data_IF_004253543290
#
_entry.id   IF_004253543290
#
_cell.length_a   1.000
_cell.length_b   1.000
_cell.length_c   1.000
_cell.angle_alpha   90.00
_cell.angle_beta   90.00
_cell.angle_gamma   90.00
#
_symmetry.space_group_name_H-M   'P 1'
#
loop_
_entity.id
_entity.type
_entity.pdbx_description
1 polymer ?
#
# COMPACT_ATOMS: atom_id res chain seq x y z
N UNK A 1 13.55 -45.34 6.10
CA UNK A 1 14.45 -44.12 5.13
C UNK A 1 13.34 -42.89 5.43
N UNK A 2 13.72 -42.76 6.96
CA UNK A 2 12.94 -40.88 7.30
C UNK A 2 12.47 -40.45 6.55
N UNK A 3 11.34 -39.93 6.21
CA UNK A 3 11.27 -38.49 5.96
C UNK A 3 10.91 -37.43 6.51
N UNK A 4 12.18 -36.36 6.26
CA UNK A 4 12.53 -35.32 6.15
C UNK A 4 11.31 -34.48 5.52
N UNK A 5 10.18 -33.89 6.41
CA UNK A 5 9.74 -32.70 6.17
C UNK A 5 10.40 -31.64 6.12
N UNK A 6 11.05 -31.26 5.05
CA UNK A 6 12.34 -29.75 5.10
C UNK A 6 10.63 -29.06 5.46
N UNK A 7 11.11 -28.29 6.72
CA UNK A 7 10.00 -26.70 6.66
C UNK A 7 10.68 -26.07 5.24
N UNK A 8 9.93 -26.38 4.44
CA UNK A 8 10.70 -25.32 3.35
C UNK A 8 10.71 -24.16 3.41
N UNK A 9 11.69 -23.68 3.60
CA UNK A 9 12.32 -21.98 3.79
C UNK A 9 11.45 -20.95 2.88
N UNK A 10 11.39 -19.67 2.69
CA UNK A 10 11.15 -19.04 1.70
C UNK A 10 11.55 -19.09 0.63
N UNK A 11 10.55 -19.41 -0.99
CA UNK A 11 10.97 -19.35 -2.11
C UNK A 11 12.29 -18.48 -2.46
N UNK A 12 12.43 -17.61 -2.23
CA UNK A 12 13.19 -16.36 -2.73
C UNK A 12 14.20 -15.75 -1.50
N UNK A 13 13.77 -16.35 -0.49
CA UNK A 13 14.76 -16.26 0.66
C UNK A 13 15.60 -16.55 1.57
N UNK A 14 15.15 -18.21 1.41
CA UNK A 14 15.46 -19.33 2.12
C UNK A 14 15.12 -19.43 3.39
N UNK A 15 14.61 -18.22 4.48
CA UNK A 15 14.41 -18.05 5.81
C UNK A 15 13.22 -18.72 6.28
N UNK A 16 13.46 -19.61 7.35
CA UNK A 16 12.34 -20.51 7.89
C UNK A 16 11.73 -19.54 8.97
N UNK A 17 11.00 -20.14 9.80
CA UNK A 17 10.11 -19.81 11.10
C UNK A 17 8.95 -18.10 10.56
N UNK A 18 9.62 -17.66 9.38
CA UNK A 18 8.65 -16.34 8.94
C UNK A 18 7.05 -16.76 8.60
N UNK A 19 6.54 -15.21 8.78
CA UNK A 19 4.78 -15.62 8.46
C UNK A 19 5.13 -15.97 7.02
N UNK A 20 4.29 -16.38 6.48
CA UNK A 20 3.95 -16.92 4.39
C UNK A 20 2.68 -16.31 4.59
N UNK A 21 3.09 -15.06 3.53
CA UNK A 21 1.99 -14.61 2.49
C UNK A 21 1.26 -15.32 2.04
N UNK A 22 1.67 -15.99 0.98
CA UNK A 22 1.09 -16.65 -0.32
C UNK A 22 2.30 -18.05 -0.53
N UNK A 23 1.28 -18.83 -1.50
CA UNK A 23 2.07 -19.74 -1.94
C UNK A 23 2.12 -19.58 -3.68
N UNK A 24 2.77 -19.74 -4.74
CA UNK A 24 3.46 -18.96 -5.75
C UNK A 24 3.56 -20.34 -6.62
N UNK A 25 3.74 -20.24 -8.16
CA UNK A 25 4.23 -21.66 -8.82
C UNK A 25 6.15 -21.75 -8.49
N UNK A 26 6.50 -20.78 -7.87
CA UNK A 26 8.01 -21.17 -7.19
C UNK A 26 8.12 -21.39 -5.72
N UNK A 27 6.84 -21.45 -4.78
CA UNK A 27 6.57 -21.50 -3.66
C UNK A 27 6.16 -21.33 -2.60
N UNK A 28 6.71 -21.27 -1.51
CA UNK A 28 5.91 -20.56 -0.41
C UNK A 28 6.41 -18.99 -0.23
N UNK A 29 5.86 -18.21 -0.02
CA UNK A 29 6.21 -16.58 0.17
C UNK A 29 6.03 -16.17 1.12
N UNK A 30 7.15 -15.56 1.88
CA UNK A 30 7.16 -14.96 3.20
C UNK A 30 6.28 -13.69 3.06
N UNK A 31 6.33 -12.68 3.90
CA UNK A 31 5.62 -11.57 3.67
C UNK A 31 6.67 -10.28 3.26
N UNK A 32 7.99 -10.04 3.26
CA UNK A 32 8.43 -9.54 2.95
C UNK A 32 9.02 -9.82 1.71
N UNK A 33 9.05 -11.15 1.27
CA UNK A 33 9.30 -11.20 -0.58
C UNK A 33 8.31 -10.84 -1.16
N UNK A 34 7.01 -11.40 -0.81
CA UNK A 34 5.74 -10.92 -1.32
C UNK A 34 5.87 -8.76 -1.29
N UNK A 35 5.73 -8.35 -0.83
CA UNK A 35 5.86 -7.03 -0.42
C UNK A 35 6.90 -6.45 -1.42
N UNK A 36 8.21 -6.87 -1.56
CA UNK A 36 9.22 -6.65 -2.35
C UNK A 36 8.79 -7.09 -3.98
N UNK A 37 7.90 -8.21 -4.37
CA UNK A 37 7.64 -8.39 -5.05
C UNK A 37 6.46 -7.53 -5.91
N UNK A 38 5.48 -7.02 -5.00
CA UNK A 38 4.59 -6.40 -5.70
C UNK A 38 4.69 -4.70 -5.81
N UNK A 39 5.96 -4.61 -5.21
CA UNK A 39 6.57 -3.31 -5.58
C UNK A 39 7.71 -3.01 -7.19
N UNK A 40 7.76 -4.17 -8.00
CA UNK A 40 8.61 -3.96 -8.93
C UNK A 40 7.41 -3.67 -10.24
N UNK A 41 7.80 -2.58 -10.94
CA UNK A 41 7.08 -2.43 -12.24
C UNK A 41 8.29 -2.05 -13.11
N UNK A 42 7.86 -2.80 -14.51
CA UNK A 42 8.70 -2.69 -15.72
C UNK A 42 7.84 -3.47 -16.81
N UNK A 43 8.87 -3.52 -18.10
CA UNK A 43 8.96 -4.33 -19.04
C UNK A 43 9.17 -6.06 -18.78
N UNK A 44 7.92 -6.49 -18.79
CA UNK A 44 7.87 -7.62 -18.59
C UNK A 44 8.27 -8.54 -19.71
N UNK A 45 9.88 -9.55 -19.61
CA UNK A 45 10.88 -10.17 -20.12
C UNK A 45 9.99 -11.06 -20.90
N UNK A 46 9.18 -11.61 -20.73
CA UNK A 46 7.99 -13.20 -21.41
C UNK A 46 7.19 -11.55 -22.29
N UNK A 47 6.19 -10.73 -22.17
CA UNK A 47 5.52 -10.66 -23.25
C UNK A 47 5.77 -8.91 -23.68
N UNK A 48 6.83 -7.99 -22.73
CA UNK A 48 7.18 -7.17 -23.04
C UNK A 48 6.18 -5.74 -22.14
N UNK A 49 5.03 -5.98 -21.70
CA UNK A 49 4.27 -5.11 -21.69
C UNK A 49 5.00 -4.42 -20.18
N UNK A 50 4.49 -3.53 -19.71
CA UNK A 50 4.94 -2.70 -18.98
C UNK A 50 4.32 -2.55 -17.62
N UNK A 51 4.12 -3.32 -16.59
CA UNK A 51 3.06 -3.74 -15.83
C UNK A 51 3.61 -3.98 -14.72
N UNK A 52 2.72 -4.52 -13.33
CA UNK A 52 3.65 -5.19 -12.16
C UNK A 52 4.26 -6.48 -12.37
N UNK A 53 5.56 -6.57 -11.84
CA UNK A 53 6.00 -7.98 -12.35
C UNK A 53 6.24 -8.83 -11.18
N UNK A 54 5.67 -9.19 -9.99
CA UNK A 54 5.46 -9.69 -9.25
C UNK A 54 6.09 -11.24 -9.01
N UNK A 55 6.07 -12.16 -10.05
CA UNK A 55 6.62 -13.25 -10.14
C UNK A 55 8.09 -13.40 -10.54
N UNK A 56 8.83 -14.50 -10.77
CA UNK A 56 9.92 -14.49 -11.37
C UNK A 56 9.79 -15.42 -12.87
N UNK A 57 10.63 -15.38 -13.56
CA UNK A 57 10.90 -16.42 -15.21
C UNK A 57 12.34 -15.77 -15.07
N UNK A 58 12.93 -16.97 -15.25
CA UNK A 58 14.66 -17.75 -15.23
C UNK A 58 15.07 -16.60 -14.24
N UNK A 59 14.68 -16.29 -12.96
CA UNK A 59 15.13 -15.58 -12.13
C UNK A 59 15.02 -13.92 -11.94
N UNK A 60 14.50 -13.67 -13.28
CA UNK A 60 14.18 -12.01 -13.31
C UNK A 60 12.76 -11.68 -13.21
N UNK A 61 12.63 -10.28 -12.88
CA UNK A 61 10.94 -10.36 -11.96
C UNK A 61 10.36 -9.88 -14.03
N UNK A 62 9.05 -11.08 -13.68
CA UNK A 62 8.18 -10.84 -14.41
C UNK A 62 6.49 -10.96 -14.02
N UNK A 63 5.58 -10.55 -14.97
CA UNK A 63 4.46 -10.57 -14.94
C UNK A 63 3.36 -11.88 -14.45
N UNK A 64 2.48 -11.76 -13.87
CA UNK A 64 1.45 -12.60 -13.27
C UNK A 64 1.65 -13.95 -14.91
N UNK A 65 1.07 -13.17 -15.74
CA UNK A 65 0.62 -14.23 -16.43
C UNK A 65 1.53 -15.15 -17.23
N UNK A 66 2.82 -14.19 -17.48
CA UNK A 66 3.69 -15.35 -17.66
C UNK A 66 4.49 -15.93 -16.94
N UNK A 67 3.98 -16.13 -15.37
CA UNK A 67 4.52 -16.85 -14.41
C UNK A 67 3.72 -17.67 -13.53
N UNK A 68 2.78 -17.43 -14.52
CA UNK A 68 1.05 -18.53 -13.90
C UNK A 68 1.26 -18.27 -12.44
N UNK A 69 0.97 -16.85 -11.78
CA UNK A 69 0.59 -16.68 -10.40
C UNK A 69 -0.98 -16.55 -10.81
N UNK A 70 -1.98 -17.11 -9.78
CA UNK A 70 -3.31 -16.65 -10.16
C UNK A 70 -3.95 -15.54 -9.42
N UNK A 71 -2.92 -14.61 -9.11
CA UNK A 71 -3.13 -13.86 -8.03
C UNK A 71 -3.32 -12.13 -8.86
N UNK A 72 -5.18 -11.73 -9.09
CA UNK A 72 -4.83 -10.89 -9.69
C UNK A 72 -4.74 -9.17 -8.52
N UNK A 73 -4.15 -8.33 -9.10
CA UNK A 73 -3.60 -7.31 -9.10
C UNK A 73 -4.05 -5.95 -9.13
N UNK A 74 -4.80 -6.44 -10.13
CA UNK A 74 -5.99 -4.92 -10.61
C UNK A 74 -6.76 -4.43 -9.14
N UNK A 75 -6.46 -3.24 -8.88
CA UNK A 75 -7.39 -2.44 -8.00
C UNK A 75 -8.79 -2.32 -8.34
N UNK A 76 -9.92 -2.76 -7.58
CA UNK A 76 -11.30 -2.88 -8.26
C UNK A 76 -11.77 -1.53 -8.93
N UNK A 77 -10.82 -0.87 -7.99
CA UNK A 77 -12.11 1.08 -8.30
C UNK A 77 -11.15 1.33 -9.40
N UNK A 78 -9.76 1.24 -9.69
CA UNK A 78 -9.36 2.54 -10.53
C UNK A 78 -8.92 1.63 -11.44
N UNK A 79 -8.36 0.63 -11.65
CA UNK A 79 -7.66 -0.80 -12.33
C UNK A 79 -5.84 -0.85 -12.50
N UNK A 80 -5.52 0.16 -11.09
CA UNK A 80 -4.13 -0.16 -11.17
C UNK A 80 -3.56 -1.27 -10.89
N UNK A 81 -2.92 -2.23 -11.37
CA UNK A 81 -2.40 -2.69 -10.93
C UNK A 81 -1.10 -2.82 -9.51
N UNK A 82 -1.08 -2.95 -8.40
CA UNK A 82 -0.16 -3.02 -7.02
C UNK A 82 -0.58 -4.08 -5.82
N UNK A 83 0.19 -3.85 -4.95
CA UNK A 83 -0.26 -4.50 -4.02
C UNK A 83 -1.87 -4.36 -3.25
N UNK A 84 -2.81 -5.14 -3.35
CA UNK A 84 -3.81 -5.27 -2.31
C UNK A 84 -3.33 -4.45 -1.22
N UNK A 85 -3.95 -3.49 -0.47
CA UNK A 85 -3.32 -3.10 0.76
C UNK A 85 -5.32 -3.39 1.57
N UNK A 86 -6.37 -3.41 0.91
CA UNK A 86 -7.42 -3.46 1.53
C UNK A 86 -8.20 -4.63 0.39
N UNK A 87 -9.35 -5.54 0.55
CA UNK A 87 -9.86 -6.40 -0.23
C UNK A 87 -10.32 -6.04 -2.04
N UNK A 88 -9.31 -5.87 -2.43
CA UNK A 88 -9.71 -5.80 -4.01
C UNK A 88 -9.01 -4.22 -4.32
N UNK A 89 -8.63 -3.36 -3.03
CA UNK A 89 -8.07 -1.87 -3.19
C UNK A 89 -6.69 -1.67 -2.72
N UNK A 90 -5.97 -0.87 -3.89
CA UNK A 90 -5.01 -0.29 -3.97
C UNK A 90 -4.27 0.50 -2.89
N UNK A 91 -3.14 0.94 -2.90
CA UNK A 91 -2.99 2.12 -1.33
C UNK A 91 -3.48 3.40 -1.90
N UNK A 92 -3.63 3.81 -3.05
CA UNK A 92 -3.88 4.96 -3.41
C UNK A 92 -5.50 5.58 -3.51
N UNK A 93 -6.37 4.28 -3.57
CA UNK A 93 -7.71 4.29 -2.90
C UNK A 93 -8.19 4.05 -1.67
N UNK A 94 -7.17 3.53 -1.31
CA UNK A 94 -7.20 3.08 0.21
C UNK A 94 -6.74 4.53 0.87
N UNK A 95 -5.62 5.47 0.73
CA UNK A 95 -5.41 6.54 0.87
C UNK A 95 -6.78 8.03 0.87
N UNK A 96 -7.17 7.77 -0.73
CA UNK A 96 -8.21 8.38 -0.58
C UNK A 96 -9.64 8.10 0.26
N UNK A 97 -10.06 7.09 0.76
CA UNK A 97 -10.94 6.88 1.46
C UNK A 97 -10.56 7.34 3.09
N UNK A 98 -9.60 7.01 3.24
CA UNK A 98 -9.06 7.21 4.87
C UNK A 98 -8.82 8.47 4.81
N UNK A 99 -8.70 9.52 3.91
CA UNK A 99 -8.30 10.76 4.07
C UNK A 99 -9.44 11.53 3.49
N UNK A 100 -11.19 11.19 2.82
CA UNK A 100 -11.55 11.30 2.96
C UNK A 100 -12.96 11.48 4.55
N UNK A 101 -12.50 10.32 5.05
CA UNK A 101 -12.58 10.30 6.04
C UNK A 101 -11.94 10.92 7.09
N UNK A 102 -10.93 11.82 7.14
CA UNK A 102 -9.75 12.40 7.83
C UNK A 102 -11.08 13.99 8.10
N UNK A 103 -10.33 14.30 6.52
CA UNK A 103 -11.03 15.68 6.36
C UNK A 103 -12.37 15.97 6.54
N UNK A 104 -13.02 14.65 6.69
CA UNK A 104 -14.70 15.29 6.95
C UNK A 104 -15.13 16.01 7.73
N UNK A 105 -15.83 17.20 7.46
CA UNK A 105 -16.45 18.41 8.58
C UNK A 105 -17.50 18.11 9.29
N UNK A 106 -18.12 17.33 9.16
CA UNK A 106 -19.35 15.94 10.22
C UNK A 106 -20.52 15.83 9.59
N UNK A 107 -20.59 16.61 8.29
CA UNK A 107 -21.52 16.28 6.77
C UNK A 107 -22.10 15.96 6.09
N UNK A 108 -20.77 14.66 6.23
CA UNK A 108 -20.57 13.86 5.12
C UNK A 108 -19.64 14.28 3.94
N UNK A 109 -19.07 16.01 3.93
CA UNK A 109 -17.99 16.03 2.87
C UNK A 109 -16.86 17.17 3.85
N UNK A 110 -16.26 17.08 2.66
CA UNK A 110 -14.72 17.25 2.67
C UNK A 110 -14.60 18.82 3.14
N UNK A 111 -14.18 19.23 4.15
CA UNK A 111 -13.53 20.66 5.17
C UNK A 111 -13.37 21.68 3.58
N UNK A 112 -13.69 22.79 3.07
CA UNK A 112 -13.37 23.57 2.00
C UNK A 112 -12.16 23.72 2.29
N UNK A 113 -11.65 24.19 3.31
CA UNK A 113 -10.43 24.88 3.45
C UNK A 113 -9.05 23.93 3.61
N UNK A 114 -9.71 22.35 3.69
CA UNK A 114 -8.63 21.66 3.68
C UNK A 114 -8.46 20.62 1.94
N UNK A 115 -9.65 21.05 1.06
CA UNK A 115 -9.70 20.75 -0.56
C UNK A 115 -8.82 20.85 -1.04
N UNK A 116 -7.67 21.77 -0.85
CA UNK A 116 -6.21 22.03 -1.73
C UNK A 116 -4.94 20.70 -1.57
N UNK A 117 -5.30 20.70 0.01
CA UNK A 117 -4.48 19.59 0.81
C UNK A 117 -4.88 18.14 0.40
N UNK A 118 -6.72 17.66 0.49
CA UNK A 118 -6.92 16.81 0.15
C UNK A 118 -6.61 16.25 -1.38
N UNK A 119 -6.83 16.92 -2.35
CA UNK A 119 -5.99 17.11 -3.52
C UNK A 119 -4.68 16.57 -4.06
N UNK A 120 -3.87 17.57 -2.95
CA UNK A 120 -2.27 17.03 -3.30
C UNK A 120 -2.06 15.75 -2.64
N UNK A 121 -2.63 15.62 -1.05
CA UNK A 121 -2.34 14.34 -0.36
C UNK A 121 -2.88 12.83 -1.27
N UNK A 122 -3.83 13.21 -2.18
CA UNK A 122 -4.53 12.16 -3.00
C UNK A 122 -4.10 11.61 -4.55
N UNK A 123 -3.07 12.95 -5.32
CA UNK A 123 -2.32 12.53 -6.32
C UNK A 123 -1.32 12.50 -6.32
N UNK A 124 -0.55 12.11 -4.87
CA UNK A 124 0.64 12.15 -4.85
C UNK A 124 1.39 10.62 -4.97
N UNK A 125 2.50 10.22 -5.46
CA UNK A 125 3.08 9.21 -6.05
C UNK A 125 3.61 7.84 -4.62
N UNK A 126 3.32 8.27 -3.73
CA UNK A 126 4.04 7.39 -2.42
C UNK A 126 2.71 7.04 -1.82
N UNK A 127 1.29 6.82 -2.05
CA UNK A 127 0.29 6.09 -1.15
C UNK A 127 0.60 5.76 -0.14
N UNK A 128 1.55 4.31 -0.19
CA UNK A 128 1.86 3.64 0.99
C UNK A 128 2.56 3.87 1.83
N UNK A 129 3.39 4.75 2.11
CA UNK A 129 4.06 5.91 2.46
C UNK A 129 3.54 6.48 3.96
N UNK A 130 2.36 7.81 2.35
CA UNK A 130 1.14 8.58 3.40
C UNK A 130 0.75 7.22 4.41
N UNK A 131 -0.08 6.65 3.57
CA UNK A 131 -0.71 5.66 4.62
C UNK A 131 0.04 5.43 5.77
N UNK A 132 1.07 4.80 6.13
CA UNK A 132 2.11 4.28 6.79
C UNK A 132 2.42 5.92 8.15
N UNK A 133 2.91 6.92 7.14
CA UNK A 133 2.60 8.47 8.53
C UNK A 133 0.99 8.54 8.82
N UNK A 134 -0.01 8.40 7.95
CA UNK A 134 -1.19 8.78 9.03
C UNK A 134 -1.28 7.52 10.17
N UNK A 135 -0.55 6.12 10.29
CA UNK A 135 -0.76 5.06 11.43
C UNK A 135 0.05 5.95 12.32
N UNK A 136 1.36 5.59 11.59
CA UNK A 136 2.05 6.62 13.06
C UNK A 136 2.40 7.69 13.69
N UNK A 137 1.67 9.14 13.13
CA UNK A 137 1.54 9.98 13.55
C UNK A 137 0.30 10.57 13.86
N UNK A 138 -0.35 10.25 15.21
CA UNK A 138 -1.53 10.26 15.72
C UNK A 138 -2.06 11.64 15.89
N UNK A 139 -0.71 12.19 16.09
CA UNK A 139 -1.50 13.99 16.78
C UNK A 139 -1.42 14.23 15.85
N UNK A 140 -0.62 14.35 14.47
CA UNK A 140 -0.77 15.41 13.23
C UNK A 140 -2.70 14.46 12.40
N UNK A 141 -2.73 13.82 12.78
CA UNK A 141 -4.21 12.93 12.18
C UNK A 141 -5.04 13.72 13.41
N UNK A 142 -5.18 13.93 14.72
CA UNK A 142 -6.11 14.49 15.49
C UNK A 142 -6.26 15.83 15.09
N UNK A 143 -4.68 16.48 14.88
CA UNK A 143 -4.92 17.97 14.20
C UNK A 143 -5.59 17.95 13.07
N UNK A 144 -5.38 17.13 12.21
CA UNK A 144 -6.30 17.49 10.75
C UNK A 144 -7.56 17.18 11.39
N UNK A 145 -8.30 16.64 11.94
CA UNK A 145 -9.30 16.22 12.23
C UNK A 145 -10.22 17.34 13.21
N UNK A 146 -9.38 18.17 14.21
CA UNK A 146 -9.71 18.66 14.55
C UNK A 146 -10.04 20.32 13.74
N UNK A 147 -9.22 20.19 12.52
CA UNK A 147 -9.08 21.80 11.57
C UNK A 147 -10.18 21.12 10.49
N UNK A 148 -10.41 20.07 10.86
CA UNK A 148 -11.50 19.37 9.26
C UNK A 148 -12.84 20.05 9.91
N UNK A 149 -13.11 19.95 11.74
CA UNK A 149 -14.33 20.34 11.82
C UNK A 149 -14.55 21.68 12.20
N UNK A 150 -13.31 22.45 12.19
CA UNK A 150 -13.09 23.91 12.55
C UNK A 150 -13.79 23.98 13.99
N UNK A 151 -12.51 23.10 14.96
CA UNK A 151 -12.41 23.28 16.91
C UNK A 151 -11.11 24.05 17.15
N UNK A 152 -10.55 23.78 15.53
CA UNK A 152 -9.06 24.55 15.51
C UNK A 152 -9.25 25.58 14.56
N UNK A 153 -8.82 26.93 14.23
CA UNK A 153 -8.29 27.71 12.90
C UNK A 153 -7.08 27.29 12.08
N UNK A 154 -7.60 27.16 10.99
CA UNK A 154 -6.50 27.25 10.02
C UNK A 154 -5.47 28.19 10.27
N UNK A 155 -4.33 28.51 11.38
CA UNK A 155 -3.63 29.59 11.04
C UNK A 155 -2.05 29.18 11.90
N UNK A 156 -1.24 29.96 11.43
CA UNK A 156 0.03 29.81 12.04
C UNK A 156 0.49 29.52 13.20
N UNK A 157 -0.63 30.01 14.45
CA UNK A 157 -0.63 30.01 15.81
C UNK A 157 -0.83 28.20 16.44
N UNK A 158 -1.95 28.07 15.20
CA UNK A 158 -2.57 26.65 15.53
C UNK A 158 -1.54 25.59 15.39
N UNK A 159 -0.24 25.84 14.52
CA UNK A 159 0.88 24.98 14.44
C UNK A 159 1.83 25.29 14.92
N UNK A 160 2.27 26.51 16.06
CA UNK A 160 3.65 26.81 16.64
C UNK A 160 2.87 26.28 17.77
N UNK A 161 1.80 26.45 18.57
CA UNK A 161 1.51 25.87 19.79
C UNK A 161 0.79 24.55 20.00
N UNK A 162 1.28 23.87 18.63
CA UNK A 162 0.60 22.32 18.82
C UNK A 162 1.93 21.70 19.52
N UNK A 163 1.69 20.80 20.71
CA UNK A 163 2.63 20.22 21.05
C UNK A 163 3.57 19.38 20.18
N UNK A 164 4.79 19.97 20.66
CA UNK A 164 5.53 19.18 19.31
C UNK A 164 6.07 17.82 20.07
N UNK A 165 6.22 16.89 19.88
CA UNK A 165 6.65 15.42 20.30
C UNK A 165 7.89 14.99 19.83
#
# INVERSE_FOLDING_TARGET
MSRHRVDAGCARCERTGVKFATTWPEGRICRRCYQRATRIHGTCPGCGTNRLLPGLLDSAPACTDCTGIPKDFHCTRCGREDEPVRAGLCAHCCLTDDLTHLFDNGDGEIAPHLQPLFHALTGQKHARSAKIWLITNTEAVALIRALARGDVPLEHTTFTEHPAV
#
